data_IF_843136263957
#
_entry.id   IF_843136263957
#
_cell.length_a   1.000
_cell.length_b   1.000
_cell.length_c   1.000
_cell.angle_alpha   90.00
_cell.angle_beta   90.00
_cell.angle_gamma   90.00
#
_symmetry.space_group_name_H-M   'P 1'
#
loop_
_entity.id
_entity.type
_entity.pdbx_description
1 polymer ?
#
# COMPACT_ATOMS: atom_id res chain seq x y z
N UNK A 1 15.01 17.21 -15.89
CA UNK A 1 15.60 16.81 -16.89
C UNK A 1 16.09 15.55 -15.88
N UNK A 2 15.64 14.07 -16.29
CA UNK A 2 16.00 12.72 -15.25
C UNK A 2 15.71 13.05 -13.83
N UNK A 3 15.28 11.90 -13.56
CA UNK A 3 14.93 10.56 -13.93
C UNK A 3 13.51 9.96 -13.21
N UNK A 4 11.92 10.52 -14.10
CA UNK A 4 11.10 9.81 -13.89
C UNK A 4 10.10 8.68 -14.08
N UNK A 5 10.76 8.32 -15.03
CA UNK A 5 10.30 6.90 -15.88
C UNK A 5 11.21 5.21 -15.30
N UNK A 6 10.41 5.26 -14.54
CA UNK A 6 10.93 3.48 -14.60
C UNK A 6 9.76 2.52 -15.21
N UNK A 7 10.22 2.47 -16.76
CA UNK A 7 9.42 1.58 -17.24
C UNK A 7 9.91 0.43 -16.69
N UNK A 8 8.74 -0.92 -16.14
CA UNK A 8 8.88 -2.23 -16.08
C UNK A 8 10.26 -2.68 -15.27
N UNK A 9 10.64 -1.85 -14.22
CA UNK A 9 12.04 -2.43 -13.40
C UNK A 9 11.88 -3.66 -13.28
N UNK A 10 12.55 -4.70 -13.88
CA UNK A 10 13.35 -6.15 -13.85
C UNK A 10 14.54 -5.29 -12.54
N UNK A 11 14.34 -5.70 -11.22
CA UNK A 11 15.24 -5.51 -9.85
C UNK A 11 16.47 -5.35 -10.67
N UNK A 12 17.03 -3.83 -9.88
CA UNK A 12 18.10 -3.19 -10.03
C UNK A 12 18.93 -3.86 -9.18
N UNK A 13 19.60 -4.19 -9.72
CA UNK A 13 20.51 -5.80 -8.60
C UNK A 13 21.13 -7.11 -9.51
N UNK A 14 20.20 -7.45 -10.64
CA UNK A 14 20.37 -8.97 -11.14
C UNK A 14 20.87 -7.99 -12.70
N UNK A 15 21.74 -7.95 -13.19
CA UNK A 15 22.58 -7.83 -14.57
C UNK A 15 21.61 -8.71 -15.60
N UNK A 16 20.42 -8.32 -16.30
CA UNK A 16 19.74 -8.98 -17.29
C UNK A 16 20.57 -10.74 -18.14
N UNK A 17 21.77 -10.18 -17.93
CA UNK A 17 22.99 -11.71 -18.28
C UNK A 17 22.52 -12.71 -17.32
N UNK A 18 22.52 -12.41 -16.13
CA UNK A 18 22.58 -13.41 -14.93
C UNK A 18 20.97 -14.09 -14.71
N UNK A 19 20.19 -13.52 -14.93
CA UNK A 19 18.67 -13.84 -14.89
C UNK A 19 18.34 -14.90 -15.90
N UNK A 20 18.67 -14.76 -17.41
CA UNK A 20 18.91 -15.61 -18.71
C UNK A 20 19.92 -16.91 -18.36
N UNK A 21 21.44 -16.71 -17.49
CA UNK A 21 21.80 -17.76 -17.23
C UNK A 21 21.51 -18.40 -16.32
N UNK A 22 20.60 -18.31 -15.25
CA UNK A 22 20.39 -19.53 -14.26
C UNK A 22 18.73 -19.31 -13.99
N UNK A 23 17.99 -20.26 -14.99
CA UNK A 23 16.85 -20.16 -14.59
C UNK A 23 16.33 -20.82 -13.04
N UNK A 24 17.09 -21.16 -12.26
CA UNK A 24 17.09 -21.10 -10.82
C UNK A 24 17.33 -20.65 -9.85
N UNK A 25 17.90 -19.46 -9.89
CA UNK A 25 17.98 -18.36 -9.28
C UNK A 25 16.85 -18.14 -8.04
N UNK A 26 16.76 -18.01 -7.05
CA UNK A 26 15.91 -17.81 -6.06
C UNK A 26 16.07 -16.50 -5.81
N UNK A 27 14.77 -15.96 -5.08
CA UNK A 27 14.69 -14.71 -4.86
C UNK A 27 15.67 -14.70 -3.59
N UNK A 28 16.08 -15.23 -2.31
CA UNK A 28 16.59 -15.36 -1.85
C UNK A 28 18.68 -14.99 -2.31
N UNK A 29 18.95 -15.62 -3.24
CA UNK A 29 20.20 -15.53 -3.76
C UNK A 29 20.15 -13.95 -4.40
N UNK A 30 19.16 -13.72 -5.12
CA UNK A 30 19.13 -12.59 -5.72
C UNK A 30 19.42 -11.38 -4.90
N UNK A 31 18.67 -11.51 -3.67
CA UNK A 31 18.99 -10.22 -2.33
C UNK A 31 19.34 -10.99 -1.02
N UNK A 32 20.60 -11.73 -1.11
CA UNK A 32 21.56 -11.91 -0.32
C UNK A 32 21.87 -11.28 1.28
N UNK A 33 21.77 -11.55 2.30
CA UNK A 33 21.66 -10.76 3.60
C UNK A 33 23.00 -10.18 3.61
N UNK A 34 23.86 -9.09 3.87
CA UNK A 34 24.74 -8.56 4.27
C UNK A 34 24.89 -8.33 5.63
N UNK A 35 24.05 -8.69 6.78
CA UNK A 35 24.36 -8.06 7.96
C UNK A 35 23.16 -9.03 8.91
N UNK A 36 22.84 -8.63 9.88
CA UNK A 36 22.24 -9.61 11.12
C UNK A 36 20.86 -9.65 11.01
N UNK A 37 20.26 -8.29 10.53
CA UNK A 37 19.09 -7.47 10.43
C UNK A 37 18.52 -7.74 9.29
N UNK A 38 19.39 -7.89 8.10
CA UNK A 38 18.89 -7.79 6.90
C UNK A 38 18.93 -9.71 6.77
N UNK A 39 19.62 -10.60 7.73
CA UNK A 39 19.35 -12.03 7.94
C UNK A 39 18.05 -12.29 8.30
N UNK A 40 17.83 -11.44 9.27
CA UNK A 40 16.47 -11.38 9.94
C UNK A 40 15.06 -11.49 9.22
N UNK A 41 15.32 -10.11 8.22
CA UNK A 41 14.17 -9.67 7.57
C UNK A 41 13.90 -10.82 6.17
N UNK A 42 15.11 -10.59 5.64
CA UNK A 42 15.03 -11.21 4.21
C UNK A 42 15.01 -12.96 4.02
N UNK A 43 13.46 -13.20 4.10
CA UNK A 43 12.82 -14.64 3.83
C UNK A 43 11.40 -14.23 2.88
N UNK A 44 11.54 -15.81 2.84
CA UNK A 44 9.82 -15.82 2.80
C UNK A 44 8.89 -15.94 4.49
N UNK A 45 8.04 -15.45 4.38
CA UNK A 45 7.26 -15.13 5.56
C UNK A 45 5.58 -15.73 5.04
N UNK A 46 5.15 -16.38 6.15
CA UNK A 46 3.80 -17.03 5.54
C UNK A 46 2.97 -16.28 7.06
N UNK A 47 1.84 -15.57 6.27
CA UNK A 47 0.93 -15.64 7.32
C UNK A 47 0.25 -16.24 8.46
N UNK A 48 0.09 -16.19 9.58
CA UNK A 48 -0.16 -16.64 10.64
C UNK A 48 -1.87 -15.94 10.86
N UNK A 49 -2.73 -16.68 9.78
CA UNK A 49 -4.11 -16.59 9.90
C UNK A 49 -4.55 -16.34 11.13
N UNK A 50 -4.49 -17.26 12.34
CA UNK A 50 -5.08 -17.32 13.41
C UNK A 50 -4.59 -16.12 14.51
N UNK A 51 -3.25 -15.09 14.07
CA UNK A 51 -3.36 -13.67 14.84
C UNK A 51 -3.69 -12.66 13.72
N UNK A 52 -3.63 -12.86 12.64
CA UNK A 52 -4.50 -12.16 11.67
C UNK A 52 -6.01 -11.29 12.54
N UNK A 53 -5.73 -9.67 12.83
CA UNK A 53 -6.77 -8.68 13.06
C UNK A 53 -7.10 -7.67 12.32
N UNK A 54 -8.66 -7.79 12.41
CA UNK A 54 -8.88 -6.48 11.74
C UNK A 54 -10.00 -5.73 12.82
N UNK A 55 -10.15 -4.64 12.75
CA UNK A 55 -11.10 -4.06 13.83
C UNK A 55 -11.55 -2.78 13.21
N UNK A 56 -12.72 -2.74 12.82
CA UNK A 56 -13.60 -1.70 12.36
C UNK A 56 -13.99 -0.56 12.95
N UNK A 57 -13.91 0.52 12.61
CA UNK A 57 -14.06 2.29 13.23
C UNK A 57 -15.42 2.59 13.52
N UNK A 58 -15.57 2.74 14.20
CA UNK A 58 -17.26 2.96 15.23
C UNK A 58 -18.33 3.22 14.73
N UNK A 59 -17.61 3.80 13.66
CA UNK A 59 -18.99 4.96 12.54
C UNK A 59 -18.74 3.62 10.61
N UNK A 60 -18.12 3.27 10.68
CA UNK A 60 -18.21 2.47 9.42
C UNK A 60 -19.28 1.96 9.53
N UNK A 61 -19.42 1.03 10.62
CA UNK A 61 -21.01 0.13 10.42
C UNK A 61 -22.32 0.79 10.09
N UNK A 62 -22.57 2.10 10.69
CA UNK A 62 -23.91 2.99 10.69
C UNK A 62 -24.65 3.12 9.37
N UNK A 63 -23.63 2.54 8.26
CA UNK A 63 -24.04 3.20 6.59
C UNK A 63 -24.50 2.00 6.40
N UNK A 64 -25.05 0.60 6.76
CA UNK A 64 -25.11 -0.52 6.01
C UNK A 64 -26.58 -1.16 6.67
N UNK A 65 -27.24 -0.34 7.64
CA UNK A 65 -28.46 -1.07 8.38
C UNK A 65 -29.01 -0.24 8.53
N UNK A 66 -29.89 0.67 7.32
CA UNK A 66 -31.00 0.98 7.33
C UNK A 66 -31.41 1.55 5.84
N UNK A 67 -32.64 -0.14 5.59
CA UNK A 67 -33.43 0.18 4.37
C UNK A 67 -33.92 0.65 3.58
N UNK A 68 -34.40 0.36 2.65
CA UNK A 68 -35.05 0.63 1.02
C UNK A 68 -34.70 0.53 -0.29
N UNK A 69 -35.78 -0.79 -0.12
CA UNK A 69 -35.85 -1.53 -1.16
C UNK A 69 -36.05 -0.61 -2.53
N UNK A 70 -34.74 -0.79 -3.76
CA UNK A 70 -34.89 0.08 -5.57
C UNK A 70 -33.26 0.27 -5.36
N UNK A 71 -33.40 -0.63 -6.78
CA UNK A 71 -32.16 -0.83 -7.46
C UNK A 71 -30.80 -0.97 -7.23
N UNK A 72 -30.23 -2.00 -7.01
CA UNK A 72 -28.44 -2.30 -7.33
C UNK A 72 -28.06 -1.70 -8.41
N UNK A 73 -27.54 -0.32 -8.48
CA UNK A 73 -27.12 0.62 -9.03
C UNK A 73 -25.45 0.02 -8.65
N UNK A 74 -24.84 -0.47 -10.06
CA UNK A 74 -23.89 -1.30 -9.61
C UNK A 74 -22.41 -0.44 -8.85
N UNK A 75 -22.54 0.51 -7.80
CA UNK A 75 -22.20 1.02 -6.51
C UNK A 75 -21.86 0.33 -5.31
N UNK A 76 -22.13 -0.58 -5.05
CA UNK A 76 -22.26 -0.91 -3.45
C UNK A 76 -20.53 -1.80 -4.34
N UNK A 77 -20.26 -1.64 -3.01
CA UNK A 77 -18.36 -2.20 -2.74
C UNK A 77 -18.32 -3.73 -2.09
N UNK A 78 -19.01 -4.35 -3.18
CA UNK A 78 -19.60 -5.97 -2.83
C UNK A 78 -17.97 -6.56 -3.31
N UNK A 79 -17.43 -6.74 -2.53
CA UNK A 79 -16.28 -7.53 -3.16
C UNK A 79 -16.82 -8.43 -3.20
N UNK A 80 -16.50 -9.49 -4.53
CA UNK A 80 -16.98 -10.90 -4.58
C UNK A 80 -15.99 -11.56 -3.84
N UNK A 81 -16.67 -12.99 -3.26
CA UNK A 81 -15.83 -14.03 -2.10
C UNK A 81 -14.67 -14.53 -3.25
N UNK A 82 -14.54 -14.62 -4.91
CA UNK A 82 -13.51 -14.87 -5.71
C UNK A 82 -12.27 -13.64 -5.18
N UNK A 83 -13.02 -12.57 -5.12
CA UNK A 83 -11.65 -11.29 -5.37
C UNK A 83 -11.06 -11.06 -3.75
N UNK A 84 -11.57 -11.63 -2.77
CA UNK A 84 -11.24 -11.72 -1.50
C UNK A 84 -10.36 -13.38 -1.09
N UNK A 85 -10.43 -14.00 -1.98
CA UNK A 85 -9.67 -15.40 -2.20
C UNK A 85 -8.42 -15.24 -3.05
N UNK A 86 -8.80 -14.41 -4.12
CA UNK A 86 -7.32 -14.20 -5.00
C UNK A 86 -6.75 -12.90 -4.01
N UNK A 87 -6.88 -11.91 -3.29
CA UNK A 87 -6.32 -11.18 -2.34
C UNK A 87 -5.68 -11.70 -1.37
N UNK A 88 -6.31 -12.48 -0.70
CA UNK A 88 -5.90 -13.57 0.23
C UNK A 88 -4.61 -14.56 -0.14
N UNK A 89 -5.24 -15.16 -1.07
CA UNK A 89 -3.95 -15.83 -1.46
C UNK A 89 -2.63 -15.29 -2.06
N UNK A 90 -2.35 -13.61 -2.44
CA UNK A 90 -1.35 -13.04 -2.63
C UNK A 90 -0.84 -12.38 -1.77
N UNK A 91 -1.20 -12.29 -0.13
CA UNK A 91 -0.87 -12.04 1.09
C UNK A 91 -0.37 -13.13 2.04
N UNK A 92 -0.80 -14.06 2.08
CA UNK A 92 -0.73 -15.16 2.70
C UNK A 92 1.23 -15.85 2.48
N UNK A 93 1.46 -15.75 1.75
CA UNK A 93 2.70 -15.87 1.62
C UNK A 93 3.23 -14.70 0.28
N UNK A 94 4.46 -14.34 1.38
CA UNK A 94 5.56 -13.16 0.58
C UNK A 94 7.01 -13.61 1.18
N UNK A 95 7.57 -12.93 0.29
CA UNK A 95 8.74 -12.63 0.47
C UNK A 95 9.33 -11.35 0.35
N UNK A 96 10.21 -11.10 1.31
CA UNK A 96 10.73 -10.01 1.80
C UNK A 96 12.20 -10.00 1.51
N UNK A 97 12.67 -8.89 1.28
CA UNK A 97 13.88 -8.29 1.21
C UNK A 97 14.43 -7.17 1.46
N UNK A 98 15.08 -6.88 2.69
CA UNK A 98 15.71 -5.16 2.87
C UNK A 98 17.10 -5.21 3.15
N UNK A 99 17.27 -4.12 2.03
CA UNK A 99 18.84 -3.77 2.19
C UNK A 99 19.16 -2.12 2.90
N UNK A 100 19.80 -2.05 4.52
CA UNK A 100 19.09 -0.79 4.86
C UNK A 100 20.60 -0.39 4.44
N UNK A 101 21.59 -0.73 4.03
CA UNK A 101 22.83 0.65 3.58
C UNK A 101 22.10 1.33 1.99
N UNK A 102 21.20 0.34 1.15
CA UNK A 102 20.51 1.10 -0.05
C UNK A 102 19.17 1.95 0.55
N UNK A 103 18.34 1.49 2.34
CA UNK A 103 17.40 1.90 2.25
C UNK A 103 16.06 1.68 1.33
N UNK A 104 16.00 0.35 0.65
CA UNK A 104 15.21 -0.31 0.11
C UNK A 104 14.60 -1.98 0.47
N UNK A 105 13.29 -1.78 0.26
CA UNK A 105 12.85 -3.26 0.81
C UNK A 105 12.42 -3.65 -0.74
N UNK A 106 12.58 -4.69 -0.93
CA UNK A 106 11.62 -5.98 -1.82
C UNK A 106 11.04 -6.21 -1.18
N UNK A 107 9.76 -6.73 -1.95
CA UNK A 107 8.82 -7.69 -1.75
C UNK A 107 7.82 -8.27 -3.09
N UNK A 108 7.40 -9.94 -2.68
CA UNK A 108 6.96 -10.26 -4.12
C UNK A 108 5.81 -11.46 -3.24
N UNK A 109 4.75 -11.68 -4.12
CA UNK A 109 3.32 -12.55 -3.43
C UNK A 109 4.19 -13.67 -4.42
N UNK A 110 4.45 -14.91 -3.81
CA UNK A 110 5.07 -16.16 -4.37
C UNK A 110 3.47 -17.05 -5.39
N UNK A 111 2.15 -16.12 -5.60
CA UNK A 111 1.18 -16.60 -5.90
C UNK A 111 1.09 -15.72 -7.09
N UNK A 112 1.70 -14.33 -7.43
CA UNK A 112 1.76 -13.98 -8.19
C UNK A 112 1.83 -13.73 -10.01
N UNK A 113 1.56 -13.16 -10.55
CA UNK A 113 2.04 -13.09 -11.98
C UNK A 113 3.28 -12.94 -12.75
N UNK A 114 3.71 -12.21 -11.48
CA UNK A 114 5.26 -11.85 -11.81
C UNK A 114 6.27 -12.96 -12.12
N UNK A 115 7.48 -12.91 -12.86
CA UNK A 115 8.74 -13.84 -13.05
C UNK A 115 9.39 -13.77 -11.08
N UNK A 116 9.97 -15.12 -11.25
CA UNK A 116 10.47 -15.92 -10.24
C UNK A 116 11.52 -14.68 -9.60
N UNK A 117 11.89 -13.61 -10.12
CA UNK A 117 12.35 -12.41 -9.60
C UNK A 117 12.12 -10.90 -9.67
N UNK A 118 10.78 -10.66 -10.43
CA UNK A 118 10.02 -9.78 -10.62
C UNK A 118 9.24 -9.78 -9.48
N UNK A 119 9.51 -8.15 -8.04
CA UNK A 119 9.39 -7.64 -7.24
C UNK A 119 9.27 -6.58 -7.23
N UNK A 120 8.09 -5.96 -6.32
CA UNK A 120 8.00 -4.32 -6.20
C UNK A 120 9.07 -4.24 -5.42
N UNK A 121 9.52 -3.07 -5.59
CA UNK A 121 10.77 -2.15 -5.09
C UNK A 121 10.25 -0.89 -4.41
N UNK A 122 10.88 -0.54 -3.02
CA UNK A 122 10.42 0.84 -2.47
C UNK A 122 11.60 1.37 -1.62
N UNK A 123 11.69 2.52 -1.54
CA UNK A 123 12.94 3.43 -1.36
C UNK A 123 12.22 4.08 -0.21
N UNK A 124 12.68 3.85 1.30
CA UNK A 124 12.46 4.13 2.38
C UNK A 124 13.48 5.26 3.33
N UNK A 125 13.12 6.30 2.44
CA UNK A 125 14.22 7.64 2.74
C UNK A 125 13.43 8.66 3.17
N UNK A 126 11.94 8.37 3.04
CA UNK A 126 11.07 9.18 3.55
C UNK A 126 10.02 10.43 2.66
N UNK A 127 10.90 10.22 1.74
CA UNK A 127 10.43 10.93 0.34
C UNK A 127 9.61 10.44 -0.20
N UNK A 128 8.45 11.45 -0.57
CA UNK A 128 7.30 11.00 -1.45
C UNK A 128 7.79 10.44 -3.08
N UNK A 129 7.57 9.52 -3.37
CA UNK A 129 7.42 8.24 -4.44
C UNK A 129 6.41 7.48 -5.18
N UNK A 130 6.66 7.20 -5.91
CA UNK A 130 5.26 6.46 -6.91
C UNK A 130 5.60 4.64 -6.94
N UNK A 131 5.33 3.40 -6.82
CA UNK A 131 5.60 2.72 -6.80
C UNK A 131 5.48 2.70 -8.74
N UNK A 132 6.10 1.15 -8.85
CA UNK A 132 6.12 0.71 -10.51
C UNK A 132 5.22 -0.54 -10.39
N UNK A 133 5.07 -1.19 -9.62
CA UNK A 133 4.40 -2.54 -9.65
C UNK A 133 4.47 -3.04 -8.30
N UNK A 134 3.57 -3.89 -8.02
CA UNK A 134 2.65 -4.57 -6.93
C UNK A 134 3.05 -5.78 -6.48
N UNK A 135 3.77 -6.37 -5.35
CA UNK A 135 4.21 -7.55 -4.77
C UNK A 135 3.78 -8.71 -5.86
N UNK A 136 2.44 -8.94 -6.24
CA UNK A 136 1.79 -9.97 -7.38
C UNK A 136 2.25 -9.70 -8.60
N UNK A 137 3.10 -8.41 -9.08
CA UNK A 137 3.39 -8.40 -10.54
C UNK A 137 2.99 -7.38 -11.09
N UNK A 138 1.53 -7.12 -11.08
CA UNK A 138 0.68 -6.11 -11.65
C UNK A 138 1.23 -4.78 -11.32
N UNK A 139 1.51 -3.88 -12.75
CA UNK A 139 2.02 -2.89 -12.67
C UNK A 139 0.84 -1.70 -12.38
N UNK A 140 1.75 -0.54 -11.44
CA UNK A 140 0.27 0.54 -11.12
C UNK A 140 0.23 0.72 -12.17
N UNK A 141 -1.35 1.29 -12.59
CA UNK A 141 -1.70 1.81 -13.59
C UNK A 141 -1.36 3.41 -13.72
N UNK A 142 -0.23 3.92 -14.64
CA UNK A 142 0.18 5.05 -14.43
C UNK A 142 -1.08 6.14 -15.19
N UNK A 143 -1.58 5.49 -16.09
CA UNK A 143 -2.83 6.27 -17.01
C UNK A 143 -4.04 6.76 -16.03
N UNK A 144 -4.24 6.81 -14.81
CA UNK A 144 -4.69 7.17 -13.84
C UNK A 144 -4.24 7.74 -12.96
N UNK A 145 -3.16 8.20 -12.47
CA UNK A 145 -2.96 9.08 -11.30
C UNK A 145 -3.05 8.42 -9.96
N UNK A 146 -3.79 7.49 -10.18
CA UNK A 146 -4.86 6.45 -9.45
C UNK A 146 -4.69 5.96 -8.05
N UNK A 147 -3.00 5.13 -8.25
CA UNK A 147 -1.99 4.18 -7.31
C UNK A 147 -1.25 4.42 -7.59
N UNK A 148 -0.22 4.00 -6.36
CA UNK A 148 1.26 4.47 -6.59
C UNK A 148 1.96 5.42 -5.60
N UNK A 149 0.94 6.04 -5.47
CA UNK A 149 2.01 7.23 -4.30
C UNK A 149 2.25 6.71 -2.76
N UNK A 150 3.03 6.85 -2.69
CA UNK A 150 3.53 6.35 -1.28
C UNK A 150 4.83 7.33 -0.53
N UNK A 151 4.89 6.87 1.04
CA UNK A 151 6.12 7.71 1.73
C UNK A 151 6.40 6.49 2.22
N UNK A 152 7.83 5.58 2.21
CA UNK A 152 8.63 5.00 3.00
C UNK A 152 9.59 5.38 3.77
N UNK A 153 10.11 5.19 5.06
CA UNK A 153 10.54 5.39 5.81
C UNK A 153 10.87 4.13 6.99
N UNK A 154 12.59 4.24 6.62
CA UNK A 154 13.46 3.10 8.04
C UNK A 154 13.75 4.15 8.89
N UNK A 155 13.37 3.49 10.13
CA UNK A 155 14.08 4.02 10.91
C UNK A 155 14.14 2.89 11.63
N UNK A 156 15.48 3.28 12.81
CA UNK A 156 15.79 2.42 14.30
C UNK A 156 15.07 2.79 15.47
N UNK A 157 14.16 2.42 16.30
CA UNK A 157 13.69 2.90 17.18
C UNK A 157 14.97 3.19 18.39
N UNK A 158 14.46 3.35 19.61
CA UNK A 158 14.94 3.45 20.47
C UNK A 158 15.79 2.19 21.16
N UNK A 159 14.97 1.12 20.82
CA UNK A 159 15.24 -0.42 21.66
C UNK A 159 16.58 -0.64 20.54
N UNK A 160 17.38 -0.43 19.61
CA UNK A 160 18.19 -0.53 18.79
C UNK A 160 17.46 -1.42 17.27
N UNK A 161 15.77 -1.39 17.41
CA UNK A 161 15.65 -2.17 16.81
C UNK A 161 14.94 -1.92 14.52
N UNK A 162 15.16 -2.07 13.77
CA UNK A 162 14.68 -1.80 12.38
C UNK A 162 13.15 -1.26 12.28
N UNK A 163 12.45 -0.40 12.08
CA UNK A 163 11.16 -0.35 11.76
C UNK A 163 11.14 0.31 10.40
N UNK A 164 10.26 -0.36 9.52
CA UNK A 164 9.70 0.78 8.48
C UNK A 164 7.94 1.15 8.78
N UNK A 165 8.11 2.54 8.09
CA UNK A 165 6.85 3.15 7.94
C UNK A 165 6.83 3.24 6.90
N UNK A 166 5.30 2.63 6.28
CA UNK A 166 4.98 2.80 5.01
C UNK A 166 3.54 3.50 5.02
N UNK A 167 3.41 4.55 4.29
CA UNK A 167 2.36 5.38 3.74
C UNK A 167 1.93 5.33 2.37
N UNK A 168 1.05 4.78 2.22
CA UNK A 168 0.33 4.52 1.05
C UNK A 168 -1.16 5.10 0.63
N UNK A 169 -1.05 5.46 -0.81
CA UNK A 169 -2.38 6.65 -1.30
C UNK A 169 -2.70 5.84 -2.49
N UNK A 170 -4.17 5.74 -2.35
CA UNK A 170 -5.04 5.54 -3.43
C UNK A 170 -6.57 6.35 -3.80
N UNK A 171 -6.05 7.13 -4.62
CA UNK A 171 -6.70 7.96 -5.15
C UNK A 171 -8.20 7.72 -6.02
N UNK A 172 -9.13 8.38 -5.74
CA UNK A 172 -9.99 8.21 -6.29
C UNK A 172 -10.74 9.11 -7.36
N UNK A 173 -10.70 9.19 -8.15
CA UNK A 173 -11.30 10.69 -9.39
C UNK A 173 -13.14 10.80 -9.53
N UNK A 174 -13.41 9.20 -9.00
CA UNK A 174 -15.16 9.57 -8.59
C UNK A 174 -15.55 10.31 -7.66
N UNK A 175 -16.88 11.06 -8.31
CA UNK A 175 -17.26 12.05 -7.45
C UNK A 175 -18.09 11.24 -5.82
N UNK A 176 -18.49 9.89 -6.46
CA UNK A 176 -19.28 8.85 -5.27
C UNK A 176 -18.18 8.36 -4.52
N UNK A 177 -16.97 8.34 -4.65
CA UNK A 177 -15.80 6.93 -4.23
C UNK A 177 -14.85 8.01 -3.09
N UNK A 178 -14.09 7.30 -2.22
CA UNK A 178 -13.76 8.07 -1.44
C UNK A 178 -12.14 7.59 -1.87
N UNK A 179 -11.44 8.66 -1.99
CA UNK A 179 -9.74 8.75 -1.59
C UNK A 179 -9.05 7.83 -0.15
N UNK A 180 -8.21 6.53 -0.16
CA UNK A 180 -7.79 5.66 0.77
C UNK A 180 -6.17 6.45 1.12
N UNK A 181 -6.14 6.26 2.26
CA UNK A 181 -4.70 6.65 2.85
C UNK A 181 -4.16 5.14 4.07
N UNK A 182 -3.45 4.25 3.63
CA UNK A 182 -3.03 3.20 4.60
C UNK A 182 -1.97 3.78 5.17
N UNK A 183 -1.61 3.63 6.19
CA UNK A 183 -0.15 3.88 7.09
C UNK A 183 -0.02 2.61 7.96
N UNK A 184 1.30 2.54 7.63
CA UNK A 184 1.66 0.99 8.05
C UNK A 184 3.28 0.96 8.57
N UNK A 185 2.96 0.18 9.80
CA UNK A 185 4.34 0.42 10.37
C UNK A 185 4.29 -1.37 10.52
N UNK A 186 6.21 -1.67 9.95
CA UNK A 186 6.36 -2.95 9.29
C UNK A 186 7.61 -3.39 10.78
N UNK A 187 7.60 -4.37 11.38
CA UNK A 187 8.65 -4.94 12.18
C UNK A 187 8.88 -5.89 11.84
N UNK A 188 10.04 -6.38 12.11
CA UNK A 188 10.22 -7.78 12.44
C UNK A 188 11.43 -8.52 14.30
N UNK A 189 10.77 -9.74 14.65
CA UNK A 189 10.54 -9.59 16.11
C UNK A 189 11.36 -11.14 16.28
N UNK A 190 12.79 -10.95 16.90
CA UNK A 190 13.51 -11.87 16.96
C UNK A 190 13.72 -12.81 15.72
N UNK A 191 14.06 -12.21 14.60
CA UNK A 191 14.13 -12.84 13.34
C UNK A 191 13.49 -14.03 13.31
N UNK A 192 11.80 -14.39 13.79
CA UNK A 192 11.07 -15.17 13.32
C UNK A 192 9.49 -14.97 13.01
N UNK A 193 9.23 -13.52 13.52
CA UNK A 193 8.26 -13.11 13.21
C UNK A 193 8.36 -11.64 12.65
N UNK A 194 7.80 -11.32 11.52
CA UNK A 194 7.50 -10.06 10.59
C UNK A 194 5.90 -9.63 11.16
N UNK A 195 5.83 -8.46 11.78
CA UNK A 195 4.55 -7.76 12.22
C UNK A 195 4.58 -6.62 11.70
N UNK A 196 3.11 -6.44 10.32
CA UNK A 196 2.68 -5.41 9.66
C UNK A 196 1.30 -4.99 10.76
N UNK A 197 1.28 -3.86 10.75
CA UNK A 197 0.28 -3.59 11.60
C UNK A 197 0.19 -1.95 11.17
N UNK A 198 -1.51 -1.21 11.20
CA UNK A 198 -1.42 0.25 10.62
C UNK A 198 -3.50 0.00 10.71
N UNK A 199 -4.06 1.40 9.84
CA UNK A 199 -4.65 1.78 9.48
C UNK A 199 -4.96 2.41 8.04
N UNK A 200 -6.39 2.12 7.98
CA UNK A 200 -6.80 2.61 6.54
C UNK A 200 -8.21 3.79 7.13
N UNK A 201 -7.23 4.96 6.21
CA UNK A 201 -7.89 5.95 6.41
C UNK A 201 -9.05 6.42 4.77
N UNK A 202 -9.82 6.92 5.09
CA UNK A 202 -11.00 7.35 4.02
C UNK A 202 -11.08 8.88 4.20
N UNK A 203 -11.31 9.48 2.57
CA UNK A 203 -11.78 10.85 2.43
C UNK A 203 -13.46 11.09 3.20
N UNK A 204 -13.31 11.64 3.90
CA UNK A 204 -14.68 12.22 4.27
C UNK A 204 -15.93 12.94 3.41
N UNK A 205 -15.37 13.72 2.54
CA UNK A 205 -15.85 14.58 1.34
C UNK A 205 -16.40 13.93 0.55
N UNK A 206 -17.71 14.23 -0.38
CA UNK A 206 -18.29 13.27 -1.44
C UNK A 206 -17.13 12.88 -1.97
N UNK A 207 -16.66 13.93 -2.66
CA UNK A 207 -15.34 13.69 -4.00
C UNK A 207 -13.89 14.50 -3.30
N UNK A 208 -13.00 13.86 -3.80
CA UNK A 208 -11.45 13.87 -3.32
C UNK A 208 -11.11 15.57 -4.15
N UNK A 209 -11.23 15.58 -5.46
CA UNK A 209 -10.74 16.03 -6.56
C UNK A 209 -11.59 16.87 -7.30
N UNK A 210 -11.95 17.85 -7.25
CA UNK A 210 -13.08 18.54 -9.09
C UNK A 210 -12.05 18.16 -10.10
N UNK A 211 -13.35 18.29 -11.22
CA UNK A 211 -12.75 17.76 -12.54
C UNK A 211 -11.47 17.88 -13.10
N UNK A 212 -10.97 19.55 -12.60
CA UNK A 212 -10.16 20.04 -13.32
C UNK A 212 -8.75 19.15 -12.51
N UNK A 213 -9.09 18.88 -11.44
CA UNK A 213 -7.63 18.65 -10.41
C UNK A 213 -7.72 17.45 -11.02
N UNK A 214 -8.62 16.28 -10.79
CA UNK A 214 -9.42 14.74 -11.98
C UNK A 214 -8.16 14.46 -12.79
N UNK A 215 -8.51 15.67 -13.55
CA UNK A 215 -7.45 15.21 -15.27
C UNK A 215 -6.32 15.50 -15.50
N UNK A 216 -6.10 16.14 -14.00
CA UNK A 216 -4.32 16.28 -13.87
C UNK A 216 -3.98 15.37 -12.93
N UNK A 217 -4.66 14.56 -12.09
CA UNK A 217 -3.88 13.62 -11.11
C UNK A 217 -2.52 12.85 -11.29
N UNK A 218 -2.76 12.22 -12.85
CA UNK A 218 -1.28 11.79 -13.06
C UNK A 218 0.07 12.52 -13.07
N UNK A 219 -0.35 13.67 -13.01
CA UNK A 219 1.01 14.84 -13.06
C UNK A 219 0.86 15.83 -11.68
N UNK A 220 0.04 15.89 -10.88
CA UNK A 220 0.30 16.15 -9.07
C UNK A 220 1.52 15.28 -8.90
N UNK A 221 2.03 16.15 -8.24
CA UNK A 221 2.63 15.59 -6.69
C UNK A 221 2.00 15.06 -5.82
N UNK A 222 2.16 14.19 -4.89
CA UNK A 222 1.86 13.38 -3.88
C UNK A 222 0.89 14.89 -2.88
N UNK A 223 2.28 15.99 -2.26
CA UNK A 223 2.09 17.23 -1.50
C UNK A 223 1.01 17.71 -2.42
N UNK A 224 0.76 18.07 -3.55
CA UNK A 224 -0.28 18.53 -4.19
C UNK A 224 -1.77 18.16 -4.14
N UNK A 225 -1.80 16.39 -4.38
CA UNK A 225 -3.25 16.06 -3.92
C UNK A 225 -3.41 15.66 -2.95
N UNK A 226 -2.95 15.86 -2.21
CA UNK A 226 -3.17 15.97 -0.20
C UNK A 226 -3.42 17.60 -0.24
N UNK A 227 -3.19 18.38 -0.46
CA UNK A 227 -3.96 20.06 -0.33
C UNK A 227 -4.48 19.76 -1.30
N UNK A 228 -4.90 19.43 -2.63
CA UNK A 228 -6.04 19.49 -3.08
C UNK A 228 -7.34 18.47 -2.31
N UNK A 229 -7.51 17.32 -1.56
CA UNK A 229 -8.04 16.66 -1.00
C UNK A 229 -8.34 17.85 0.61
N UNK A 230 -7.13 18.66 1.43
CA UNK A 230 -7.70 19.28 2.44
C UNK A 230 -8.46 20.40 2.00
N UNK A 231 -8.11 21.12 0.44
CA UNK A 231 -9.39 22.39 0.20
C UNK A 231 -10.27 21.55 -0.06
N UNK A 232 -10.74 20.88 -0.83
CA UNK A 232 -12.25 20.16 -1.33
C UNK A 232 -12.74 20.01 0.06
N UNK A 233 -12.04 19.11 0.88
CA UNK A 233 -13.27 19.05 2.51
C UNK A 233 -12.95 20.72 2.91
N UNK A 234 -12.26 21.64 2.89
CA UNK A 234 -13.05 22.68 3.89
C UNK A 234 -13.89 23.50 2.92
N UNK A 235 -13.96 23.65 1.07
CA UNK A 235 -14.83 24.06 0.66
C UNK A 235 -16.36 23.42 0.85
N UNK A 236 -16.52 22.58 0.84
CA UNK A 236 -17.42 21.58 0.52
C UNK A 236 -18.19 21.49 1.97
N UNK A 237 -17.51 21.49 3.41
CA UNK A 237 -17.71 21.83 4.29
C UNK A 237 -18.20 23.31 5.22
N UNK A 238 -17.87 24.46 4.52
CA UNK A 238 -18.46 25.90 4.46
C UNK A 238 -19.47 26.10 3.48
N UNK A 239 -19.55 25.07 2.49
CA UNK A 239 -20.88 24.93 1.86
C UNK A 239 -22.00 24.31 2.38
N UNK A 240 -22.12 22.91 2.98
CA UNK A 240 -22.99 22.29 3.44
C UNK A 240 -22.58 22.24 5.41
N UNK A 241 -22.67 23.34 6.41
CA UNK A 241 -22.13 23.51 7.59
C UNK A 241 -23.10 22.68 8.51
N UNK A 242 -24.66 22.32 7.63
CA UNK A 242 -25.02 21.93 8.51
C UNK A 242 -25.38 19.97 8.51
N UNK A 243 -24.54 19.69 7.83
CA UNK A 243 -24.33 17.50 7.19
C UNK A 243 -23.53 17.17 8.22
N UNK A 244 -23.57 16.22 8.52
CA UNK A 244 -22.72 15.57 9.82
C UNK A 244 -21.63 15.23 9.53
N UNK A 245 -20.78 15.25 8.08
CA UNK A 245 -19.51 15.04 7.63
C UNK A 245 -19.14 16.64 8.12
N UNK A 246 -19.28 17.58 7.81
CA UNK A 246 -19.01 18.97 8.35
C UNK A 246 -18.35 18.98 9.32
N UNK A 247 -18.44 17.95 10.38
CA UNK A 247 -17.96 18.33 11.99
C UNK A 247 -16.44 17.52 11.90
N UNK A 248 -15.85 16.50 10.37
CA UNK A 248 -15.27 15.52 10.85
C UNK A 248 -13.57 16.23 10.15
N UNK A 249 -12.66 15.05 10.16
CA UNK A 249 -11.31 15.76 9.62
C UNK A 249 -11.52 14.80 8.30
N UNK A 250 -10.68 15.64 7.01
CA UNK A 250 -10.69 15.51 5.97
C UNK A 250 -10.15 13.60 5.62
N UNK A 251 -9.67 13.28 6.39
CA UNK A 251 -9.53 11.43 6.44
C UNK A 251 -9.91 11.24 8.00
N UNK A 252 -10.66 10.00 7.61
CA UNK A 252 -11.61 9.57 8.36
C UNK A 252 -11.05 7.78 8.69
N UNK A 253 -10.86 7.51 9.83
CA UNK A 253 -10.42 5.98 10.27
C UNK A 253 -11.60 5.24 9.70
N UNK A 254 -11.27 4.15 8.59
CA UNK A 254 -12.36 2.88 8.58
C UNK A 254 -11.94 1.91 9.15
N UNK A 255 -10.61 1.52 9.70
CA UNK A 255 -10.60 0.43 10.49
C UNK A 255 -8.83 0.12 10.45
N UNK A 256 -8.09 -0.74 11.84
CA UNK A 256 -6.81 -1.20 11.94
C UNK A 256 -6.90 -2.44 11.52
N UNK A 257 -5.55 -2.69 11.48
CA UNK A 257 -4.94 -3.57 11.24
C UNK A 257 -3.95 -4.34 11.70
N UNK A 258 -3.45 -5.85 12.30
CA UNK A 258 -2.85 -6.35 12.36
C UNK A 258 -2.26 -7.47 11.72
N UNK A 259 -1.34 -8.51 11.04
CA UNK A 259 -0.88 -9.46 10.42
C UNK A 259 0.40 -9.81 11.01
N UNK A 260 0.31 -11.01 11.35
CA UNK A 260 1.39 -11.52 11.71
C UNK A 260 1.99 -12.82 10.77
N UNK A 261 3.23 -12.52 10.52
CA UNK A 261 3.41 -13.82 9.88
C UNK A 261 4.85 -14.39 10.40
N UNK A 262 5.02 -15.49 10.10
CA UNK A 262 6.10 -16.47 10.28
C UNK A 262 7.03 -16.52 9.37
N UNK A 263 8.20 -17.10 10.05
CA UNK A 263 9.03 -16.73 8.73
C UNK A 263 9.35 -18.56 8.35
N UNK A 264 9.50 -18.79 7.21
CA UNK A 264 9.21 -20.18 6.67
C UNK A 264 10.14 -20.58 6.51
#
# INVERSE_FOLDING_TARGET
MREAYINASMCPGVPRALARRRPHLTFDQAHPPRNSVESAWNAQWVLDVDEAVWKSGEKAMKREVVGGGGDIRDGSGAVSLFTLFDIISHVVRVEVAINVQARTLHARSTQGTAGILDCMRLVLDGQERVFSMFPNGMASGIDAGRSGDYIGEMRVDQSGRLVVYLQVFNWSIREDSPSYHLRTRIECWRSRRLCISGDVLATTAPFSFYSREASRLGEMSLRDKRKAVDRSFAEQTQENSNVEWATSVPWKEMGRFRLTYLKA
#
